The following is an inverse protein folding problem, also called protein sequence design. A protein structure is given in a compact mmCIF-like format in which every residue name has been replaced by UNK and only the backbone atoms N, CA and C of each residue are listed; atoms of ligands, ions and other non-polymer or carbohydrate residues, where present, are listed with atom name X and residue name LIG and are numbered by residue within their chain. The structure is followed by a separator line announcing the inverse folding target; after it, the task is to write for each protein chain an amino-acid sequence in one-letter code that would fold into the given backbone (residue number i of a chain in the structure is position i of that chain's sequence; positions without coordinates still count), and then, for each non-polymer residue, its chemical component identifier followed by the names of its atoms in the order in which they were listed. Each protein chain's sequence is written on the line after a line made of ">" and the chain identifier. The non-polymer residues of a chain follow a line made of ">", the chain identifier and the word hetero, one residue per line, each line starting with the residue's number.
data_IF_686259895350
#
_entry.id   IF_686259895350
#
_cell.length_a   1.000
_cell.length_b   1.000
_cell.length_c   1.000
_cell.angle_alpha   90.00
_cell.angle_beta   90.00
_cell.angle_gamma   90.00
#
_symmetry.space_group_name_H-M   'P 1'
#
loop_
_entity.id
_entity.type
_entity.pdbx_description
1 polymer ?
#
# COMPACT_ATOMS: atom_id res chain seq x y z
N UNK A 1 -5.37 29.05 2.60
CA UNK A 1 -5.25 28.21 2.47
C UNK A 1 -3.70 27.25 2.17
N UNK A 2 -2.86 27.91 1.67
CA UNK A 2 -1.93 27.56 1.93
C UNK A 2 -0.87 26.46 2.89
N UNK A 3 -1.15 27.31 4.10
CA UNK A 3 -0.43 26.82 5.34
C UNK A 3 -1.34 25.76 5.92
N UNK A 4 -2.65 25.23 5.47
CA UNK A 4 -3.36 23.98 5.84
C UNK A 4 -2.75 22.78 4.84
N UNK A 5 -2.57 23.05 3.90
CA UNK A 5 -2.04 21.93 2.88
C UNK A 5 -0.73 21.80 3.33
N UNK A 6 0.09 22.99 3.27
CA UNK A 6 1.81 22.54 3.49
C UNK A 6 1.73 21.22 4.76
N UNK A 7 0.58 21.53 5.94
CA UNK A 7 0.62 21.11 7.18
C UNK A 7 0.26 19.10 6.70
N UNK A 8 -0.67 19.26 5.57
CA UNK A 8 -1.54 17.75 5.48
C UNK A 8 -0.39 17.36 4.56
N UNK A 9 0.85 17.80 3.53
CA UNK A 9 1.32 17.56 2.89
C UNK A 9 2.75 17.00 3.91
N UNK A 10 3.39 17.71 4.83
CA UNK A 10 3.87 16.93 6.22
C UNK A 10 3.87 16.03 6.59
N UNK A 11 2.32 15.93 7.24
CA UNK A 11 2.18 14.50 7.40
C UNK A 11 1.86 13.40 6.85
N UNK A 12 1.71 13.69 5.67
CA UNK A 12 1.80 12.56 4.63
C UNK A 12 3.73 12.32 4.29
N UNK A 13 4.32 12.94 4.28
CA UNK A 13 5.54 12.76 3.79
C UNK A 13 5.94 12.08 4.92
N UNK A 14 5.56 12.06 6.44
CA UNK A 14 6.17 11.59 7.07
C UNK A 14 5.75 9.84 7.68
N UNK A 15 4.69 9.84 7.16
CA UNK A 15 3.95 8.19 6.82
C UNK A 15 4.93 7.41 5.84
N UNK A 16 4.55 8.10 5.06
CA UNK A 16 5.55 7.62 3.70
C UNK A 16 6.41 7.35 4.06
N UNK A 17 7.51 7.98 4.46
CA UNK A 17 8.87 7.78 4.86
C UNK A 17 8.46 6.54 5.61
N UNK A 18 8.16 6.34 6.96
CA UNK A 18 8.09 5.35 7.36
C UNK A 18 7.36 4.50 6.60
N UNK A 19 6.68 4.17 5.98
CA UNK A 19 6.36 2.86 5.62
C UNK A 19 7.41 2.60 4.36
N UNK A 20 8.24 3.61 3.93
CA UNK A 20 9.51 2.82 2.81
C UNK A 20 10.84 2.66 3.78
N UNK A 21 10.49 2.95 5.08
CA UNK A 21 11.72 2.32 5.67
C UNK A 21 11.30 0.83 6.38
N UNK A 22 10.00 0.64 6.64
CA UNK A 22 9.45 -0.62 6.88
C UNK A 22 9.35 -1.70 5.63
N UNK A 23 9.44 -0.98 4.44
CA UNK A 23 9.31 -1.68 3.40
C UNK A 23 10.63 -2.82 2.83
N UNK A 24 11.85 -1.81 3.38
CA UNK A 24 13.25 -1.95 2.90
C UNK A 24 13.40 -2.79 3.74
N UNK A 25 12.94 -2.96 5.28
CA UNK A 25 13.08 -4.42 6.40
C UNK A 25 12.60 -5.62 5.44
N UNK A 26 11.51 -5.90 5.02
CA UNK A 26 10.83 -6.61 4.89
C UNK A 26 11.48 -7.44 3.19
N UNK A 27 12.55 -6.62 2.73
CA UNK A 27 13.27 -6.90 1.27
C UNK A 27 14.44 -7.03 1.79
N UNK A 28 14.59 -7.06 3.50
CA UNK A 28 16.05 -7.58 3.72
C UNK A 28 15.65 -9.59 4.22
N UNK A 29 14.45 -9.61 3.72
CA UNK A 29 14.03 -11.23 4.02
C UNK A 29 14.55 -12.05 2.78
N UNK A 30 14.17 -11.47 1.88
CA UNK A 30 14.37 -11.87 0.45
C UNK A 30 13.43 -12.85 -0.02
N UNK A 31 12.49 -12.81 0.54
CA UNK A 31 11.10 -13.45 0.37
C UNK A 31 10.19 -12.70 -0.46
N UNK A 32 9.23 -13.45 -1.45
CA UNK A 32 8.36 -12.95 -2.63
C UNK A 32 7.85 -11.98 -1.97
N UNK A 33 7.60 -10.74 -1.92
CA UNK A 33 6.19 -9.91 -1.88
C UNK A 33 5.43 -9.37 -3.16
N UNK A 34 3.83 -9.56 -2.37
CA UNK A 34 2.89 -8.78 -2.98
C UNK A 34 2.27 -8.19 -2.83
N UNK A 35 2.36 -6.80 -3.48
CA UNK A 35 1.52 -5.37 -2.60
C UNK A 35 0.02 -5.57 -3.12
N UNK A 36 -1.01 -5.00 -2.29
CA UNK A 36 -2.35 -5.13 -2.61
C UNK A 36 -2.99 -3.66 -2.51
N UNK A 37 -3.79 -3.35 -3.15
CA UNK A 37 -4.53 -2.03 -3.03
C UNK A 37 -5.50 -2.23 -1.84
N UNK A 38 -5.47 -0.88 -1.36
CA UNK A 38 -6.48 -0.98 -0.31
C UNK A 38 -8.60 -0.46 -0.45
N UNK A 39 -8.88 -1.58 -0.01
CA UNK A 39 -10.27 -1.14 -0.32
C UNK A 39 -10.95 -0.60 0.66
N UNK A 40 -10.74 0.78 0.51
CA UNK A 40 -11.24 2.04 0.92
C UNK A 40 -12.86 1.97 1.69
N UNK A 41 -13.70 1.09 0.86
CA UNK A 41 -15.17 0.94 1.28
C UNK A 41 -15.09 -0.23 2.00
N UNK A 42 -14.11 -0.76 2.69
CA UNK A 42 -13.91 -2.93 2.92
C UNK A 42 -14.27 -3.73 2.01
N UNK A 43 -14.11 -4.71 2.88
CA UNK A 43 -14.20 -6.01 2.06
C UNK A 43 -15.48 -6.65 1.89
N UNK A 44 -15.82 -7.06 0.30
CA UNK A 44 -16.80 -7.74 -0.02
C UNK A 44 -16.56 -8.86 -1.47
N UNK A 45 -17.75 -9.18 -2.21
CA UNK A 45 -17.26 -10.33 -2.68
C UNK A 45 -16.52 -9.73 -3.76
N UNK A 46 -16.71 -8.69 -4.65
CA UNK A 46 -16.49 -7.89 -5.85
C UNK A 46 -14.69 -7.24 -5.07
N UNK A 47 -14.23 -7.16 -4.05
CA UNK A 47 -12.88 -6.71 -3.61
C UNK A 47 -12.17 -7.90 -3.44
N UNK A 48 -12.76 -9.13 -2.93
CA UNK A 48 -12.58 -10.37 -2.82
C UNK A 48 -11.63 -10.78 -4.88
N UNK A 49 -12.72 -10.53 -5.58
CA UNK A 49 -12.41 -10.80 -6.87
C UNK A 49 -10.71 -9.83 -7.51
N UNK A 50 -11.30 -8.64 -7.13
CA UNK A 50 -10.36 -7.24 -7.31
C UNK A 50 -8.86 -7.59 -6.91
N UNK A 51 -9.06 -8.06 -5.47
CA UNK A 51 -7.41 -8.77 -5.11
C UNK A 51 -6.62 -9.91 -5.43
N UNK A 52 -8.10 -11.30 -5.97
CA UNK A 52 -7.71 -12.23 -6.52
C UNK A 52 -6.62 -11.67 -8.03
N UNK A 53 -7.61 -10.67 -8.57
CA UNK A 53 -6.93 -10.42 -9.93
C UNK A 53 -5.62 -9.95 -9.53
N UNK A 54 -5.64 -8.80 -9.06
CA UNK A 54 -4.17 -7.95 -8.62
C UNK A 54 -2.79 -9.05 -8.03
N UNK A 55 -3.46 -9.87 -6.87
CA UNK A 55 -2.41 -11.15 -7.01
C UNK A 55 -1.72 -12.10 -8.22
N UNK A 56 -3.11 -12.43 -9.32
CA UNK A 56 -3.11 -13.48 -10.30
C UNK A 56 -1.70 -12.39 -11.62
N UNK A 57 -1.90 -11.05 -11.66
CA UNK A 57 -1.00 -10.04 -12.45
C UNK A 57 0.31 -9.92 -11.90
N UNK A 58 0.26 -10.09 -10.66
CA UNK A 58 1.67 -10.13 -9.75
C UNK A 58 2.73 -11.55 -10.00
N UNK A 59 1.79 -12.51 -10.69
CA UNK A 59 2.31 -14.20 -10.96
C UNK A 59 1.43 -15.42 -10.08
N UNK A 60 0.59 -14.82 -9.11
CA UNK A 60 0.29 -16.00 -8.17
C UNK A 60 -0.94 -16.79 -9.08
N UNK A 61 -0.38 -17.81 -8.96
CA UNK A 61 -1.10 -18.63 -10.36
C UNK A 61 -2.87 -19.13 -9.27
#
# INVERSE_FOLDING_TARGET
>A
LVDPLLAQAGEYAERYALEQEQRAVLGELGLPTHELPLLAEGMDLAGLYELATELRKQGIA
#
